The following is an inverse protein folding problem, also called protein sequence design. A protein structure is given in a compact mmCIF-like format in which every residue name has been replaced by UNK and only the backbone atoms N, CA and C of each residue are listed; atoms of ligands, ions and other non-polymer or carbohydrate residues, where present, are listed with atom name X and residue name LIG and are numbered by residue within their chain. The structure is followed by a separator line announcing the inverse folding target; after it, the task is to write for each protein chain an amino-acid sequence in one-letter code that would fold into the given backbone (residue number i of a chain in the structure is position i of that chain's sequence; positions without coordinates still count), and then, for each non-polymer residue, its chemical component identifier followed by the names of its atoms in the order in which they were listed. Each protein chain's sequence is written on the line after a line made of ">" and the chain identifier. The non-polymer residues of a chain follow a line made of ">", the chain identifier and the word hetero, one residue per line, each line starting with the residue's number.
data_IF_373391920577
#
_entry.id   IF_373391920577
#
_cell.length_a   1.000
_cell.length_b   1.000
_cell.length_c   1.000
_cell.angle_alpha   90.00
_cell.angle_beta   90.00
_cell.angle_gamma   90.00
#
_symmetry.space_group_name_H-M   'P 1'
#
loop_
_entity.id
_entity.type
_entity.pdbx_description
1 polymer ?
#
# COMPACT_ATOMS: atom_id res chain seq x y z
N UNK A 1 53.39 10.19 -18.85
CA UNK A 1 52.58 11.25 -18.10
C UNK A 1 51.64 11.51 -18.58
N UNK A 2 51.90 12.01 -19.59
CA UNK A 2 50.31 12.83 -20.24
C UNK A 2 49.44 11.86 -20.14
N UNK A 3 49.52 10.74 -20.55
CA UNK A 3 47.78 9.50 -20.79
C UNK A 3 47.38 9.21 -19.14
N UNK A 4 48.17 9.03 -18.53
CA UNK A 4 48.08 9.19 -17.33
C UNK A 4 47.26 10.01 -16.54
N UNK A 5 47.61 11.53 -16.71
CA UNK A 5 47.13 12.47 -16.69
C UNK A 5 45.74 12.66 -17.20
N UNK A 6 45.66 12.41 -18.54
CA UNK A 6 44.47 12.23 -19.11
C UNK A 6 43.22 11.41 -18.71
N UNK A 7 43.72 9.81 -18.13
CA UNK A 7 42.93 9.02 -17.70
C UNK A 7 42.36 9.59 -16.08
N UNK A 8 43.11 9.91 -15.57
CA UNK A 8 42.81 10.49 -14.41
C UNK A 8 41.77 11.82 -14.30
N UNK A 9 41.44 12.85 -15.19
CA UNK A 9 41.26 13.86 -15.45
C UNK A 9 39.62 13.33 -16.17
N UNK A 10 39.71 12.15 -16.89
CA UNK A 10 38.44 11.67 -17.45
C UNK A 10 37.45 10.77 -16.20
N UNK A 11 38.10 10.27 -15.54
CA UNK A 11 37.66 9.25 -14.00
C UNK A 11 36.65 10.46 -13.37
N UNK A 12 37.96 11.63 -13.00
CA UNK A 12 37.10 12.98 -12.11
C UNK A 12 35.96 13.57 -12.80
N UNK A 13 35.64 13.96 -14.11
CA UNK A 13 35.33 14.22 -14.73
C UNK A 13 33.67 13.32 -14.89
N UNK A 14 33.59 12.18 -15.27
CA UNK A 14 32.70 11.34 -15.36
C UNK A 14 32.00 10.28 -14.49
N UNK A 15 32.54 9.95 -13.47
CA UNK A 15 32.71 9.18 -12.17
C UNK A 15 32.38 9.84 -11.15
N UNK A 16 33.78 10.72 -10.54
CA UNK A 16 34.10 10.98 -9.20
C UNK A 16 32.56 12.49 -9.48
N UNK A 17 33.04 13.49 -10.06
CA UNK A 17 31.84 14.35 -9.64
C UNK A 17 30.86 13.89 -9.53
N UNK A 18 30.33 12.90 -10.51
CA UNK A 18 28.48 12.79 -10.72
C UNK A 18 28.38 12.50 -9.09
N UNK A 19 29.25 11.23 -8.56
CA UNK A 19 28.91 10.80 -7.52
C UNK A 19 28.84 11.40 -6.44
N UNK A 20 30.28 12.86 -6.47
CA UNK A 20 30.23 13.51 -5.26
C UNK A 20 28.24 14.53 -5.03
N UNK A 21 28.47 14.98 -6.54
CA UNK A 21 27.06 15.95 -6.52
C UNK A 21 25.88 14.74 -6.02
N UNK A 22 25.70 14.04 -6.71
CA UNK A 22 24.57 12.73 -6.21
C UNK A 22 24.51 12.54 -4.39
N UNK A 23 26.03 12.24 -4.11
CA UNK A 23 25.62 12.42 -2.19
C UNK A 23 25.51 14.13 -2.21
N UNK A 24 26.04 14.92 -2.58
CA UNK A 24 25.42 16.00 -1.74
C UNK A 24 23.56 16.68 -1.96
N UNK A 25 23.40 16.20 -3.34
CA UNK A 25 22.03 16.42 -3.56
C UNK A 25 21.39 15.77 -2.44
N UNK A 26 21.64 14.28 -2.45
CA UNK A 26 20.59 13.31 -1.29
C UNK A 26 21.30 13.64 0.01
N UNK A 27 21.99 14.31 0.03
CA UNK A 27 21.89 14.77 1.79
C UNK A 27 21.51 16.22 2.08
N UNK A 28 21.27 16.44 0.67
CA UNK A 28 20.21 18.10 1.05
C UNK A 28 19.09 17.59 0.87
N UNK A 29 18.58 16.58 0.35
CA UNK A 29 17.30 16.23 0.37
C UNK A 29 16.75 15.64 1.65
N UNK A 30 17.74 14.60 2.34
CA UNK A 30 17.60 13.75 3.27
C UNK A 30 17.38 14.65 4.63
N UNK A 31 18.36 15.52 4.80
CA UNK A 31 18.68 16.29 5.84
C UNK A 31 18.17 18.02 5.68
N UNK A 32 17.74 18.16 4.92
CA UNK A 32 17.35 19.67 5.16
C UNK A 32 15.96 20.05 4.19
N UNK A 33 15.85 18.74 2.66
CA UNK A 33 14.66 19.04 2.15
C UNK A 33 13.49 18.77 3.10
N UNK A 34 13.68 17.21 3.14
CA UNK A 34 12.74 16.30 3.20
C UNK A 34 11.86 17.14 4.51
N UNK A 35 12.74 17.35 5.66
CA UNK A 35 12.40 17.79 6.95
C UNK A 35 11.91 18.75 7.17
N UNK A 36 12.23 20.17 5.87
CA UNK A 36 11.66 21.04 5.92
C UNK A 36 9.80 21.15 5.51
N UNK A 37 9.89 20.03 4.39
CA UNK A 37 8.56 20.02 4.17
C UNK A 37 7.78 18.77 4.74
N UNK A 38 8.40 18.26 5.55
CA UNK A 38 7.92 17.25 6.79
C UNK A 38 7.55 17.10 7.82
N UNK A 39 7.33 18.49 8.23
CA UNK A 39 7.26 18.42 9.72
C UNK A 39 8.65 17.97 10.71
N UNK A 40 9.79 18.40 10.38
CA UNK A 40 11.38 17.36 10.75
C UNK A 40 11.08 16.12 11.36
N UNK A 41 10.34 15.30 10.21
CA UNK A 41 10.61 14.16 10.06
C UNK A 41 11.08 13.32 8.73
N UNK A 42 12.10 12.70 9.04
CA UNK A 42 12.34 11.70 7.71
C UNK A 42 11.86 10.41 7.77
N UNK A 43 10.65 10.29 7.26
CA UNK A 43 9.78 9.09 7.61
C UNK A 43 10.53 7.66 7.18
N UNK A 44 11.30 7.52 5.59
CA UNK A 44 12.20 6.65 4.90
C UNK A 44 13.21 5.86 6.22
N UNK A 45 13.46 6.41 7.20
CA UNK A 45 14.34 5.89 8.20
C UNK A 45 13.61 4.59 8.88
N UNK A 46 12.32 5.20 9.61
CA UNK A 46 11.58 4.20 9.65
C UNK A 46 11.15 2.67 9.20
N UNK A 47 11.54 2.80 7.52
CA UNK A 47 11.53 1.60 6.94
C UNK A 47 12.88 0.60 7.54
N UNK A 48 13.56 1.07 8.25
CA UNK A 48 14.78 0.23 8.55
C UNK A 48 15.20 0.27 10.51
N UNK A 49 14.07 0.43 11.17
CA UNK A 49 13.66 0.37 12.80
C UNK A 49 13.73 -0.78 13.32
N UNK A 50 14.26 -1.80 12.69
CA UNK A 50 14.79 -3.05 13.29
C UNK A 50 16.36 -3.31 13.34
N UNK A 51 16.95 -2.54 12.79
CA UNK A 51 18.16 -2.27 12.03
C UNK A 51 19.01 -1.04 13.43
N UNK A 52 17.66 0.13 13.58
CA UNK A 52 18.42 1.11 14.11
C UNK A 52 17.32 2.60 14.36
N UNK A 53 17.12 3.28 15.21
CA UNK A 53 15.74 4.28 15.38
C UNK A 53 16.87 5.54 14.53
N UNK A 54 17.99 5.64 14.06
CA UNK A 54 18.73 6.76 13.42
C UNK A 54 19.67 6.14 12.22
N UNK A 55 20.04 6.82 11.21
CA UNK A 55 21.16 6.27 9.95
C UNK A 55 22.28 6.08 10.72
N UNK A 56 22.82 7.44 11.62
CA UNK A 56 23.85 6.83 12.09
C UNK A 56 23.93 5.37 13.32
N UNK A 57 22.78 5.13 14.13
CA UNK A 57 22.80 3.59 14.30
C UNK A 57 22.65 2.53 13.85
N UNK A 58 21.80 2.77 12.35
CA UNK A 58 21.61 2.07 11.30
C UNK A 58 23.62 1.85 11.07
N UNK A 59 23.94 2.52 10.72
CA UNK A 59 25.04 2.24 10.41
C UNK A 59 26.00 1.68 11.55
N UNK A 60 26.34 2.50 12.54
CA UNK A 60 26.67 1.44 14.04
C UNK A 60 26.23 0.36 13.86
N UNK A 61 25.15 -0.29 13.89
CA UNK A 61 24.22 -1.55 14.13
C UNK A 61 24.87 -2.25 12.91
N UNK A 62 24.91 -2.25 12.00
CA UNK A 62 25.66 -2.93 10.86
C UNK A 62 26.95 -3.65 10.90
N UNK A 63 27.89 -3.00 11.96
CA UNK A 63 29.00 -3.21 11.98
C UNK A 63 29.49 -4.22 13.54
N UNK A 64 28.44 -3.30 14.52
CA UNK A 64 28.34 -3.92 16.01
C UNK A 64 27.84 -5.00 16.02
N UNK A 65 26.67 -5.13 15.20
CA UNK A 65 25.80 -6.11 15.93
C UNK A 65 25.20 -6.81 14.21
N UNK A 66 26.06 -7.51 13.26
CA UNK A 66 25.71 -8.15 12.17
C UNK A 66 24.53 -9.10 11.63
N UNK A 67 24.35 -9.43 13.16
CA UNK A 67 23.29 -10.82 13.04
C UNK A 67 21.68 -10.08 13.09
N UNK A 68 21.72 -8.43 13.50
CA UNK A 68 20.27 -7.55 12.69
C UNK A 68 20.43 -7.61 10.99
N UNK A 69 21.47 -7.45 10.86
CA UNK A 69 21.59 -7.46 8.98
C UNK A 69 21.06 -8.88 8.19
N UNK A 70 22.01 -9.84 8.62
CA UNK A 70 22.02 -11.15 9.00
C UNK A 70 20.06 -11.79 9.18
N UNK A 71 19.48 -11.45 10.21
CA UNK A 71 17.80 -11.88 10.44
C UNK A 71 17.22 -11.04 9.02
N UNK A 72 17.21 -9.61 8.80
CA UNK A 72 16.59 -8.99 8.13
C UNK A 72 16.73 -9.71 6.91
N UNK A 73 17.92 -10.08 6.26
CA UNK A 73 18.26 -10.61 4.68
C UNK A 73 17.39 -12.10 4.81
N UNK A 74 17.62 -12.85 6.29
CA UNK A 74 17.25 -13.56 6.15
C UNK A 74 15.40 -13.89 6.19
N UNK A 75 14.90 -12.65 6.90
CA UNK A 75 13.55 -12.62 6.54
C UNK A 75 13.27 -12.80 5.40
N UNK A 76 13.39 -11.62 4.56
CA UNK A 76 13.44 -10.77 2.97
C UNK A 76 13.23 -12.36 2.31
N UNK A 77 14.29 -12.78 2.40
CA UNK A 77 14.85 -13.99 1.43
C UNK A 77 13.84 -14.86 1.51
N UNK A 78 13.55 -15.30 2.97
CA UNK A 78 12.57 -16.13 3.26
C UNK A 78 10.93 -16.21 2.63
N UNK A 79 10.43 -15.08 2.77
CA UNK A 79 9.34 -14.64 2.83
C UNK A 79 9.00 -14.04 1.55
N UNK A 80 10.05 -13.29 0.74
CA UNK A 80 9.89 -12.34 -0.38
C UNK A 80 10.43 -13.19 -1.93
N UNK A 81 10.11 -12.86 -2.78
CA UNK A 81 10.04 -13.25 -3.35
C UNK A 81 10.82 -12.24 -4.52
N UNK A 82 11.29 -11.23 -4.19
CA UNK A 82 12.28 -10.21 -4.84
C UNK A 82 13.05 -11.01 -5.68
N UNK A 83 14.19 -11.30 -5.24
CA UNK A 83 15.39 -12.08 -5.63
C UNK A 83 15.18 -13.44 -6.60
N UNK A 84 14.55 -14.22 -6.46
CA UNK A 84 14.13 -15.29 -7.26
C UNK A 84 13.17 -15.06 -8.42
N UNK A 85 12.49 -14.15 -8.17
CA UNK A 85 11.62 -13.22 -9.54
C UNK A 85 12.60 -12.86 -10.18
N UNK A 86 13.47 -12.11 -9.88
CA UNK A 86 14.85 -11.11 -10.76
C UNK A 86 15.68 -11.96 -11.18
N UNK A 87 15.73 -13.25 -10.56
CA UNK A 87 16.57 -14.70 -11.26
C UNK A 87 16.60 -15.82 -11.84
N UNK A 88 14.79 -15.96 -11.77
CA UNK A 88 14.54 -17.20 -12.69
C UNK A 88 13.84 -16.86 -14.33
N UNK A 89 13.61 -15.78 -14.19
CA UNK A 89 12.89 -15.69 -15.72
C UNK A 89 14.45 -15.47 -16.51
N UNK A 90 15.58 -15.11 -16.08
CA UNK A 90 16.72 -15.13 -16.80
C UNK A 90 17.71 -16.44 -16.68
N UNK A 91 16.78 -17.25 -16.24
CA UNK A 91 17.98 -19.02 -15.66
C UNK A 91 19.02 -18.65 -15.18
N UNK A 92 19.34 -17.85 -14.28
CA UNK A 92 19.93 -17.21 -13.08
C UNK A 92 21.47 -16.53 -13.66
N UNK A 93 21.04 -16.44 -15.09
CA UNK A 93 22.59 -16.03 -16.29
C UNK A 93 22.95 -15.06 -15.38
N UNK A 94 22.55 -13.70 -14.96
CA UNK A 94 23.05 -12.56 -14.31
C UNK A 94 24.22 -12.81 -13.06
N UNK A 95 23.96 -14.30 -12.47
CA UNK A 95 24.82 -14.98 -11.61
C UNK A 95 26.31 -15.02 -12.17
N UNK A 96 26.38 -15.03 -13.86
CA UNK A 96 27.21 -15.75 -14.23
C UNK A 96 28.09 -13.84 -14.44
N UNK A 97 27.47 -13.11 -14.22
CA UNK A 97 28.37 -11.69 -14.46
C UNK A 97 28.37 -10.87 -13.01
N UNK A 98 29.06 -10.78 -12.28
CA UNK A 98 29.08 -10.56 -11.06
C UNK A 98 29.29 -9.00 -10.59
N UNK A 99 29.67 -8.64 -11.66
CA UNK A 99 30.07 -6.97 -11.55
C UNK A 99 28.57 -6.33 -11.49
N UNK A 100 27.54 -6.60 -12.51
CA UNK A 100 26.01 -6.30 -12.73
C UNK A 100 25.41 -6.25 -11.51
N UNK A 101 25.81 -6.93 -10.88
CA UNK A 101 24.97 -7.82 -9.28
C UNK A 101 25.42 -6.89 -8.43
N UNK A 102 26.81 -6.44 -8.36
CA UNK A 102 27.70 -5.88 -7.43
C UNK A 102 26.99 -4.27 -7.52
N UNK A 103 26.89 -3.69 -8.95
CA UNK A 103 26.24 -2.44 -9.41
C UNK A 103 24.98 -2.44 -9.20
N UNK A 104 23.91 -3.62 -8.87
CA UNK A 104 22.75 -3.43 -8.35
C UNK A 104 22.39 -3.48 -7.11
N UNK A 105 23.62 -4.17 -6.34
CA UNK A 105 23.75 -4.12 -5.04
C UNK A 105 22.93 -3.05 -3.74
N UNK A 106 23.74 -2.19 -3.96
CA UNK A 106 22.70 -1.34 -3.40
C UNK A 106 21.26 -0.71 -3.13
N UNK A 107 21.03 -0.72 -4.11
CA UNK A 107 18.92 -1.13 -4.11
C UNK A 107 18.65 -2.34 -3.70
N UNK A 108 19.35 -3.45 -4.02
CA UNK A 108 18.83 -4.58 -3.79
C UNK A 108 18.80 -5.09 -2.37
N UNK A 109 20.09 -4.46 -1.44
CA UNK A 109 20.27 -4.34 -0.17
C UNK A 109 19.38 -3.11 0.45
N UNK A 110 18.84 -1.98 -0.10
CA UNK A 110 17.88 -1.30 0.59
C UNK A 110 16.77 -2.18 0.37
N UNK A 111 16.20 -2.57 -0.49
CA UNK A 111 15.24 -3.37 -0.41
C UNK A 111 14.93 -4.39 0.32
N UNK A 112 15.97 -5.44 0.49
CA UNK A 112 16.34 -6.43 1.28
C UNK A 112 16.21 -5.97 2.62
N UNK A 113 17.00 -5.32 3.39
CA UNK A 113 17.11 -4.66 4.49
C UNK A 113 15.58 -4.01 4.78
N UNK A 114 14.58 -3.68 4.18
CA UNK A 114 13.57 -2.95 4.86
C UNK A 114 12.48 -3.92 5.51
N UNK A 115 11.84 -3.59 6.63
CA UNK A 115 10.82 -3.96 7.47
C UNK A 115 9.77 -4.38 6.44
N UNK A 116 9.23 -3.47 5.44
CA UNK A 116 8.24 -3.61 4.73
C UNK A 116 8.42 -4.35 3.77
N UNK A 117 6.84 -5.39 3.67
CA UNK A 117 7.08 -6.38 2.74
C UNK A 117 6.99 -5.78 0.89
N UNK A 118 6.51 -5.02 1.25
CA UNK A 118 6.31 -4.51 -0.78
C UNK A 118 7.41 -4.12 -1.09
N UNK A 119 8.62 -3.94 -0.45
CA UNK A 119 10.04 -3.28 -0.52
C UNK A 119 10.51 -4.71 -1.48
N UNK A 120 10.24 -6.11 -0.54
CA UNK A 120 11.37 -7.62 -1.30
C UNK A 120 9.67 -8.23 -2.11
N UNK A 121 9.17 -7.89 -2.17
CA UNK A 121 7.88 -8.18 -3.36
C UNK A 121 8.07 -8.02 -4.66
N UNK A 122 8.24 -9.02 -5.62
CA UNK A 122 8.47 -7.93 -7.19
C UNK A 122 7.23 -7.30 -7.50
N UNK A 123 5.83 -7.64 -7.51
CA UNK A 123 4.60 -6.93 -7.80
C UNK A 123 4.67 -5.50 -7.52
N UNK A 124 5.28 -4.84 -6.96
CA UNK A 124 5.71 -3.67 -6.54
C UNK A 124 6.71 -3.09 -7.29
N UNK A 125 6.66 -1.63 -7.75
CA UNK A 125 7.07 -1.21 -8.71
C UNK A 125 9.12 -0.53 -8.23
N UNK A 126 9.10 -0.48 -6.60
CA UNK A 126 10.54 -1.13 -6.29
C UNK A 126 11.59 -1.67 -6.89
N UNK A 127 11.09 -3.01 -8.01
CA UNK A 127 12.00 -3.79 -8.35
C UNK A 127 11.86 -3.14 -9.49
N UNK A 128 11.80 -1.98 -10.47
CA UNK A 128 12.24 -1.73 -11.51
C UNK A 128 13.41 -1.16 -11.81
N UNK A 129 13.98 -0.59 -11.16
CA UNK A 129 15.43 -0.27 -11.23
C UNK A 129 16.53 -1.05 -11.81
N UNK A 130 16.22 -2.49 -10.83
CA UNK A 130 17.09 -3.72 -10.83
C UNK A 130 16.98 -4.08 -12.57
N UNK A 131 15.56 -4.59 -12.65
CA UNK A 131 15.63 -5.46 -14.29
C UNK A 131 15.92 -5.06 -15.02
N UNK A 132 16.82 -3.89 -15.34
CA UNK A 132 17.29 -3.26 -16.45
C UNK A 132 19.24 -3.71 -16.59
N UNK A 133 19.41 -3.97 -15.70
CA UNK A 133 21.01 -4.42 -14.74
C UNK A 133 20.92 -5.85 -14.71
N UNK A 134 19.99 -6.76 -14.28
CA UNK A 134 19.15 -8.04 -14.44
C UNK A 134 19.48 -9.14 -15.87
N UNK A 135 18.89 -7.68 -16.42
CA UNK A 135 18.65 -8.40 -18.35
C UNK A 135 19.74 -8.08 -19.09
N UNK A 136 21.17 -6.56 -18.58
CA UNK A 136 22.57 -6.55 -19.03
C UNK A 136 23.12 -8.00 -18.71
N UNK A 137 23.47 -8.24 -17.77
CA UNK A 137 24.45 -9.17 -17.03
C UNK A 137 23.65 -10.56 -17.99
N UNK A 138 22.81 -10.79 -18.41
CA UNK A 138 22.20 -11.85 -18.78
C UNK A 138 22.29 -11.76 -19.94
N UNK A 139 22.06 -10.90 -21.05
CA UNK A 139 22.91 -10.79 -22.25
C UNK A 139 24.48 -10.69 -22.02
N UNK A 140 24.59 -10.01 -21.61
CA UNK A 140 26.43 -10.18 -21.44
C UNK A 140 26.95 -11.82 -21.26
N UNK A 141 26.31 -12.08 -20.07
CA UNK A 141 26.22 -13.59 -20.02
C UNK A 141 26.91 -14.82 -21.22
N UNK A 142 25.70 -14.85 -21.96
CA UNK A 142 25.55 -15.13 -22.96
C UNK A 142 26.38 -14.70 -24.15
N UNK A 143 26.53 -13.12 -23.76
CA UNK A 143 27.70 -13.07 -25.61
C UNK A 143 29.07 -13.23 -25.21
N UNK A 144 29.37 -13.64 -23.87
CA UNK A 144 30.54 -13.39 -23.79
C UNK A 144 30.97 -14.95 -23.42
N UNK A 145 30.37 -15.80 -23.82
CA UNK A 145 30.65 -17.21 -23.57
C UNK A 145 30.95 -17.96 -25.13
N UNK A 146 32.08 -18.42 -24.83
CA UNK A 146 33.08 -19.30 -26.01
C UNK A 146 32.21 -19.94 -26.03
N UNK A 147 31.54 -20.66 -25.22
CA UNK A 147 30.35 -22.12 -25.38
C UNK A 147 29.74 -21.55 -26.80
N UNK A 148 28.71 -20.97 -26.86
CA UNK A 148 28.50 -20.52 -28.11
C UNK A 148 28.84 -20.45 -29.01
N UNK A 149 30.61 -20.47 -29.33
CA UNK A 149 30.83 -20.35 -30.40
C UNK A 149 31.59 -21.85 -30.79
N UNK A 150 31.51 -22.98 -29.77
CA UNK A 150 31.77 -24.27 -29.66
C UNK A 150 30.67 -25.19 -29.59
N UNK A 151 29.73 -24.86 -29.44
CA UNK A 151 28.56 -25.57 -29.43
C UNK A 151 28.11 -25.64 -31.21
N UNK A 152 27.52 -26.79 -31.22
CA UNK A 152 26.56 -27.07 -33.01
C UNK A 152 25.38 -26.14 -33.14
N UNK A 153 25.13 -25.31 -34.24
CA UNK A 153 23.95 -24.68 -34.46
C UNK A 153 22.58 -24.66 -33.63
N UNK A 154 22.59 -26.16 -33.59
CA UNK A 154 21.22 -26.88 -32.83
C UNK A 154 21.18 -26.83 -31.77
N UNK A 155 22.02 -27.05 -30.83
CA UNK A 155 22.11 -26.51 -29.50
C UNK A 155 21.74 -25.33 -29.33
N UNK A 156 22.51 -24.17 -30.33
CA UNK A 156 22.37 -22.57 -29.50
C UNK A 156 21.32 -22.28 -29.85
N UNK A 157 20.02 -22.92 -30.81
CA UNK A 157 18.91 -22.29 -30.93
C UNK A 157 18.12 -23.40 -30.01
N UNK A 158 18.37 -23.94 -29.58
CA UNK A 158 17.47 -25.11 -28.49
C UNK A 158 17.62 -24.08 -27.09
N UNK A 159 18.93 -23.78 -26.77
CA UNK A 159 19.03 -22.83 -25.47
C UNK A 159 18.51 -21.62 -25.60
N UNK A 160 18.61 -20.75 -27.19
CA UNK A 160 17.48 -19.50 -27.07
C UNK A 160 16.03 -20.20 -27.16
N UNK A 161 15.75 -21.11 -27.66
CA UNK A 161 14.43 -21.25 -26.96
C UNK A 161 13.97 -21.75 -25.56
N UNK A 162 14.84 -22.19 -24.70
CA UNK A 162 15.21 -22.60 -23.32
C UNK A 162 14.35 -21.09 -22.88
N UNK A 163 15.69 -20.25 -22.81
CA UNK A 163 15.39 -18.60 -22.60
C UNK A 163 14.22 -18.01 -22.63
N UNK A 164 13.42 -18.10 -23.76
CA UNK A 164 12.29 -17.54 -24.54
C UNK A 164 11.64 -18.35 -23.89
N UNK A 165 11.34 -20.09 -23.72
CA UNK A 165 10.45 -20.48 -22.62
C UNK A 165 10.45 -20.22 -21.31
N UNK A 166 11.53 -20.24 -20.77
CA UNK A 166 12.00 -19.80 -19.37
C UNK A 166 11.21 -18.23 -18.97
N UNK A 167 11.80 -17.44 -19.46
CA UNK A 167 11.03 -16.33 -19.54
C UNK A 167 8.89 -16.12 -19.29
N UNK A 168 9.12 -16.74 -21.15
CA UNK A 168 7.58 -16.38 -20.82
C UNK A 168 7.18 -17.63 -19.42
N UNK A 169 7.66 -18.67 -18.98
CA UNK A 169 6.90 -19.58 -18.00
C UNK A 169 6.98 -18.80 -16.70
N UNK A 170 8.11 -18.04 -16.49
CA UNK A 170 8.08 -16.70 -15.31
C UNK A 170 7.01 -15.91 -15.13
N UNK A 171 7.06 -15.29 -16.17
CA UNK A 171 5.71 -14.10 -16.85
C UNK A 171 4.47 -14.71 -16.39
N UNK A 172 3.98 -15.73 -16.66
CA UNK A 172 2.89 -16.48 -16.86
C UNK A 172 2.80 -16.75 -14.81
N UNK A 173 3.82 -17.17 -13.96
CA UNK A 173 3.82 -17.84 -13.26
C UNK A 173 4.27 -16.85 -11.65
N UNK A 174 5.01 -15.90 -12.17
CA UNK A 174 5.43 -14.74 -11.23
C UNK A 174 5.05 -13.16 -11.87
N UNK A 175 4.70 -13.27 -13.30
CA UNK A 175 4.85 -12.08 -14.21
C UNK A 175 3.26 -11.58 -14.05
N UNK A 176 3.07 -10.62 -14.72
CA UNK A 176 1.64 -10.38 -15.11
C UNK A 176 0.82 -10.87 -16.43
N UNK A 177 1.56 -11.63 -17.16
CA UNK A 177 0.86 -12.19 -18.17
C UNK A 177 -0.29 -13.77 -17.36
N UNK A 178 0.03 -14.42 -16.17
CA UNK A 178 -0.83 -14.88 -15.66
C UNK A 178 -1.99 -14.32 -15.45
N UNK A 179 -1.95 -13.28 -15.04
CA UNK A 179 -3.09 -12.49 -14.16
C UNK A 179 -3.65 -11.76 -15.20
N UNK A 180 -3.26 -11.25 -16.31
CA UNK A 180 -3.73 -10.95 -17.72
C UNK A 180 -5.17 -11.49 -17.84
N UNK A 181 -5.23 -12.84 -18.08
CA UNK A 181 -6.62 -13.41 -18.35
C UNK A 181 -7.73 -13.10 -17.74
N UNK A 182 -7.34 -13.43 -16.56
CA UNK A 182 -7.96 -13.52 -15.07
C UNK A 182 -8.39 -11.89 -14.99
N UNK A 183 -7.77 -10.78 -14.71
CA UNK A 183 -8.25 -9.62 -14.58
C UNK A 183 -8.67 -9.01 -15.61
N UNK A 184 -8.25 -9.37 -16.99
CA UNK A 184 -9.31 -8.96 -18.04
C UNK A 184 -10.39 -9.54 -18.22
N UNK A 185 -10.91 -10.77 -17.83
CA UNK A 185 -12.33 -11.58 -17.24
C UNK A 185 -12.86 -10.65 -16.41
N UNK A 186 -12.49 -10.70 -15.67
CA UNK A 186 -12.80 -9.72 -14.24
C UNK A 186 -13.53 -8.12 -14.68
N UNK A 187 -12.19 -7.73 -15.33
CA UNK A 187 -12.53 -6.50 -15.64
C UNK A 187 -13.91 -6.20 -16.47
N UNK A 188 -14.47 -7.30 -17.73
CA UNK A 188 -15.13 -6.90 -18.48
C UNK A 188 -16.43 -7.72 -17.97
N UNK A 189 -15.97 -8.63 -16.95
CA UNK A 189 -17.54 -8.85 -15.84
C UNK A 189 -17.99 -7.93 -15.17
N UNK A 190 -17.17 -6.89 -14.70
CA UNK A 190 -17.01 -5.67 -13.47
C UNK A 190 -18.39 -4.67 -13.71
N UNK A 191 -18.76 -4.29 -15.08
CA UNK A 191 -19.45 -3.75 -15.71
C UNK A 191 -20.68 -2.70 -14.33
N UNK A 192 -21.52 -3.39 -14.18
CA UNK A 192 -22.58 -3.08 -13.39
C UNK A 192 -21.92 -2.68 -11.92
N UNK A 193 -20.97 -3.59 -11.63
CA UNK A 193 -20.19 -2.92 -10.36
C UNK A 193 -19.80 -1.58 -10.52
N UNK A 194 -18.98 -1.47 -11.94
CA UNK A 194 -18.16 0.16 -12.02
C UNK A 194 -19.33 1.08 -12.34
N UNK A 195 -20.62 0.57 -12.72
CA UNK A 195 -21.72 1.77 -12.71
C UNK A 195 -21.97 2.02 -11.65
N UNK A 196 -21.88 1.39 -10.77
CA UNK A 196 -22.98 1.21 -9.36
C UNK A 196 -21.69 2.05 -8.71
N UNK A 197 -20.43 1.72 -8.33
CA UNK A 197 -19.01 2.33 -8.13
C UNK A 197 -19.42 4.15 -8.49
N UNK A 198 -19.60 4.50 -9.89
CA UNK A 198 -19.20 5.59 -10.59
C UNK A 198 -20.72 6.44 -9.94
N UNK A 199 -21.84 5.63 -9.76
CA UNK A 199 -23.38 6.09 -9.05
C UNK A 199 -22.87 6.66 -7.88
N UNK A 200 -22.26 6.58 -7.11
CA UNK A 200 -21.95 6.71 -5.71
C UNK A 200 -20.74 7.83 -5.43
N UNK A 201 -19.72 7.74 -6.23
CA UNK A 201 -18.69 8.75 -6.24
C UNK A 201 -19.56 9.62 -7.13
N UNK A 202 -20.56 9.84 -8.29
CA UNK A 202 -21.17 11.16 -8.47
C UNK A 202 -22.00 11.82 -7.74
N UNK A 203 -22.60 11.04 -6.77
CA UNK A 203 -23.66 11.87 -5.73
C UNK A 203 -22.22 12.65 -4.76
N UNK A 204 -21.16 12.46 -4.50
CA UNK A 204 -20.27 13.47 -4.11
C UNK A 204 -20.03 14.82 -5.01
N UNK A 205 -19.93 15.59 -3.90
CA UNK A 205 -19.82 17.08 -5.00
C UNK A 205 -18.80 17.44 -4.89
N UNK A 206 -18.27 18.00 -6.07
CA UNK A 206 -16.69 18.39 -6.56
C UNK A 206 -15.98 19.42 -5.02
N UNK A 207 -16.39 20.36 -4.21
CA UNK A 207 -16.37 20.79 -3.73
C UNK A 207 -15.97 20.60 -1.99
N UNK A 208 -16.94 19.26 -1.94
CA UNK A 208 -16.36 18.36 -0.55
C UNK A 208 -16.12 17.81 -0.09
N UNK A 209 -15.77 18.00 1.08
CA UNK A 209 -14.47 16.97 2.15
C UNK A 209 -15.17 15.57 1.87
N UNK A 210 -13.80 14.68 2.07
CA UNK A 210 -14.37 13.30 1.78
C UNK A 210 -13.42 12.32 2.37
N UNK A 211 -13.54 10.90 2.87
CA UNK A 211 -12.93 10.27 3.56
C UNK A 211 -13.37 9.17 2.33
N UNK A 212 -12.29 8.55 2.36
CA UNK A 212 -12.62 7.17 1.05
C UNK A 212 -11.46 6.06 1.21
N UNK A 213 -11.96 4.99 0.91
CA UNK A 213 -11.06 3.73 0.47
C UNK A 213 -9.38 4.15 -0.44
N UNK A 214 -8.90 3.55 -0.55
CA UNK A 214 -7.25 3.90 -1.57
C UNK A 214 -7.76 3.65 -2.93
N UNK A 215 -9.15 2.60 -3.23
CA UNK A 215 -9.16 2.62 -4.15
C UNK A 215 -10.22 3.70 -5.19
N UNK A 216 -10.16 4.48 -4.37
CA UNK A 216 -11.50 5.51 -4.96
C UNK A 216 -10.42 6.76 -5.00
N UNK A 217 -9.39 6.30 -4.21
CA UNK A 217 -8.77 8.22 -4.04
C UNK A 217 -8.33 9.03 -5.52
N UNK A 218 -7.81 7.97 -6.26
CA UNK A 218 -8.02 8.70 -7.97
C UNK A 218 -9.04 9.19 -8.52
N UNK A 219 -10.39 8.94 -8.05
CA UNK A 219 -11.42 9.32 -9.09
C UNK A 219 -11.65 10.39 -7.96
N UNK A 220 -11.32 10.41 -6.60
CA UNK A 220 -12.07 12.26 -5.91
C UNK A 220 -10.65 12.66 -6.02
N UNK A 221 -9.30 12.72 -6.90
CA UNK A 221 -8.21 13.43 -6.54
C UNK A 221 -8.42 15.13 -6.62
N UNK A 222 -9.52 15.77 -7.72
CA UNK A 222 -9.74 17.37 -7.86
C UNK A 222 -10.23 17.77 -6.64
N UNK A 223 -10.17 17.41 -5.64
CA UNK A 223 -11.20 17.69 -4.30
C UNK A 223 -9.16 18.52 -3.45
N UNK A 224 -9.40 19.80 -2.85
CA UNK A 224 -8.90 20.27 -1.66
C UNK A 224 -8.70 19.37 -0.58
N UNK A 225 -9.60 18.66 0.01
CA UNK A 225 -10.05 18.12 0.95
C UNK A 225 -10.29 16.79 0.85
N UNK A 226 -9.38 15.55 0.91
CA UNK A 226 -9.42 14.46 0.35
C UNK A 226 -8.87 13.52 1.36
N UNK A 227 -9.29 12.53 2.11
CA UNK A 227 -8.76 11.73 3.30
C UNK A 227 -8.57 10.48 2.82
N UNK A 228 -8.10 9.80 3.09
CA UNK A 228 -7.81 7.98 2.84
C UNK A 228 -8.37 7.36 4.15
N UNK A 229 -9.51 6.70 4.02
CA UNK A 229 -9.77 5.72 5.22
C UNK A 229 -8.79 4.56 5.96
N UNK A 230 -7.97 4.62 5.01
CA UNK A 230 -6.97 3.73 5.38
C UNK A 230 -6.27 3.64 6.51
N UNK A 231 -5.60 5.20 6.61
CA UNK A 231 -5.18 6.00 7.62
C UNK A 231 -6.00 6.14 9.05
N UNK A 232 -7.12 6.10 8.64
CA UNK A 232 -7.96 6.28 9.83
C UNK A 232 -7.96 4.58 10.62
N UNK A 233 -7.99 3.38 10.01
CA UNK A 233 -8.20 2.53 10.36
C UNK A 233 -6.86 1.31 10.53
N UNK A 234 -5.66 2.45 10.19
CA UNK A 234 -4.32 2.26 10.86
C UNK A 234 -4.38 3.20 11.91
N UNK A 235 -4.64 3.76 12.02
CA UNK A 235 -4.38 4.88 13.31
C UNK A 235 -2.87 5.71 13.67
N UNK A 236 -1.89 5.45 12.62
CA UNK A 236 -0.73 5.91 11.88
C UNK A 236 -0.88 5.99 10.52
N UNK A 237 0.25 7.31 10.23
CA UNK A 237 0.33 7.56 9.08
C UNK A 237 1.51 6.56 8.50
N UNK A 238 1.28 6.55 6.87
CA UNK A 238 1.76 5.76 6.14
C UNK A 238 3.28 4.93 6.39
N UNK A 239 4.02 5.50 6.67
CA UNK A 239 5.46 5.90 6.59
C UNK A 239 6.64 5.74 7.77
N UNK A 240 5.54 6.60 8.60
CA UNK A 240 5.89 7.00 10.30
C UNK A 240 4.93 6.37 10.98
N UNK A 241 5.32 5.79 11.98
CA UNK A 241 4.95 5.42 13.35
C UNK A 241 4.18 6.78 14.11
N UNK A 242 3.96 8.18 13.36
CA UNK A 242 2.95 8.78 14.55
C UNK A 242 2.06 8.59 13.86
N UNK A 243 1.35 8.76 15.35
CA UNK A 243 -0.55 8.71 15.07
C UNK A 243 -0.69 9.25 14.20
N UNK A 244 -2.21 8.98 13.65
CA UNK A 244 -2.86 9.69 12.79
C UNK A 244 -4.22 10.09 13.35
N UNK A 245 -4.24 11.87 12.99
CA UNK A 245 -5.46 12.46 13.37
C UNK A 245 -6.22 12.81 11.95
N UNK A 246 -7.76 11.98 12.35
CA UNK A 246 -8.59 11.97 11.51
C UNK A 246 -9.50 13.24 11.45
N UNK A 247 -9.63 14.03 10.04
CA UNK A 247 -10.13 15.21 10.36
C UNK A 247 -11.36 15.63 11.61
N UNK A 248 -11.07 16.27 11.45
CA UNK A 248 -12.30 17.02 12.89
C UNK A 248 -14.01 17.03 12.17
N UNK A 249 -13.66 17.41 10.43
CA UNK A 249 -14.96 16.77 10.12
C UNK A 249 -14.74 16.76 8.88
N UNK A 250 -15.74 16.24 7.88
CA UNK A 250 -16.14 15.60 6.86
C UNK A 250 -17.40 15.64 6.15
N UNK A 251 -17.93 16.16 4.90
CA UNK A 251 -18.92 16.11 4.25
C UNK A 251 -19.69 14.59 4.23
N UNK A 252 -18.60 13.66 3.24
CA UNK A 252 -19.17 12.27 3.61
C UNK A 252 -17.74 11.55 3.57
N UNK A 253 -18.22 10.13 3.90
CA UNK A 253 -17.38 9.08 3.94
C UNK A 253 -18.05 8.20 3.07
N UNK A 254 -17.02 7.74 2.70
CA UNK A 254 -16.98 6.58 1.51
C UNK A 254 -16.55 4.94 2.16
N UNK A 255 -17.17 4.11 2.19
CA UNK A 255 -16.90 2.91 2.57
C UNK A 255 -17.19 1.88 1.66
N UNK A 256 -16.07 1.05 1.47
CA UNK A 256 -16.42 -0.33 0.65
C UNK A 256 -15.81 -1.29 1.39
N UNK A 257 -16.09 -2.12 1.71
CA UNK A 257 -16.00 -3.48 2.77
C UNK A 257 -15.54 -4.26 1.52
N UNK A 258 -15.47 -4.62 0.22
CA UNK A 258 -15.09 -5.08 -1.01
C UNK A 258 -13.44 -4.63 -1.45
N UNK A 259 -13.42 -3.74 -0.61
CA UNK A 259 -11.36 -2.70 -1.02
C UNK A 259 -10.95 -3.46 -0.64
N UNK A 260 -10.10 -4.80 -0.91
CA UNK A 260 -9.23 -5.56 -0.49
C UNK A 260 -8.13 -4.78 -0.21
N UNK A 261 -8.18 -3.47 -0.65
CA UNK A 261 -6.53 -2.39 -0.36
C UNK A 261 -7.01 -2.17 1.00
N UNK A 262 -7.95 -1.55 1.22
CA UNK A 262 -8.55 -1.34 2.67
C UNK A 262 -8.41 -1.92 3.76
N UNK A 263 -9.53 -3.40 3.52
CA UNK A 263 -9.53 -4.10 4.12
C UNK A 263 -9.01 -5.29 4.60
N UNK A 264 -8.45 -6.19 3.69
CA UNK A 264 -8.01 -7.07 3.83
C UNK A 264 -6.80 -6.84 4.81
N UNK A 265 -6.74 -7.60 6.10
CA UNK A 265 -5.62 -7.62 7.07
C UNK A 265 -4.07 -7.67 6.25
N UNK A 266 -4.19 -8.50 5.29
CA UNK A 266 -3.01 -8.77 4.39
C UNK A 266 -2.31 -7.40 4.33
N UNK A 267 -3.00 -7.25 3.88
CA UNK A 267 -2.74 -5.10 3.08
C UNK A 267 -2.15 -4.59 4.19
N UNK A 268 -2.21 -4.76 5.60
CA UNK A 268 -1.31 -4.26 6.62
C UNK A 268 -2.07 -3.20 7.03
N UNK A 269 -3.83 -2.60 6.64
CA UNK A 269 -4.25 -1.28 6.49
C UNK A 269 -5.28 -1.42 7.75
N UNK A 270 -5.86 -2.42 7.29
CA UNK A 270 -6.63 -3.52 8.58
C UNK A 270 -6.45 -4.23 9.67
N UNK A 271 -6.84 -3.63 11.08
CA UNK A 271 -6.05 -4.79 11.90
C UNK A 271 -7.20 -4.82 13.18
N UNK A 272 -7.85 -5.89 13.10
CA UNK A 272 -9.21 -6.35 13.94
C UNK A 272 -8.55 -6.32 15.36
N UNK A 273 -7.62 -6.55 15.75
CA UNK A 273 -6.94 -6.75 17.25
C UNK A 273 -6.39 -5.06 17.41
N UNK A 274 -6.24 -4.95 18.59
CA UNK A 274 -5.21 -3.77 19.21
C UNK A 274 -3.92 -4.83 18.89
N UNK A 275 -2.98 -3.69 18.74
CA UNK A 275 -1.44 -3.92 18.23
C UNK A 275 -0.58 -2.55 19.07
N UNK A 276 0.58 -3.08 19.41
CA UNK A 276 1.15 -2.26 20.36
C UNK A 276 2.39 -1.89 19.44
N UNK A 277 2.55 -0.77 19.19
CA UNK A 277 3.50 0.19 18.27
C UNK A 277 4.51 0.92 18.79
N UNK A 278 6.12 0.79 19.30
CA UNK A 278 6.70 1.95 20.28
C UNK A 278 5.86 1.90 21.73
N UNK A 279 5.25 0.95 22.06
CA UNK A 279 4.53 0.84 23.53
C UNK A 279 3.52 1.38 23.39
N UNK A 280 3.17 1.97 22.56
CA UNK A 280 1.82 2.50 22.66
C UNK A 280 0.82 1.94 21.96
N UNK A 281 -0.76 1.59 22.51
CA UNK A 281 -1.54 0.58 22.37
C UNK A 281 -2.46 1.24 21.41
N UNK A 282 -2.79 0.62 20.20
CA UNK A 282 -3.42 1.26 18.96
C UNK A 282 -4.61 0.82 18.69
N UNK A 283 -5.75 1.09 19.13
CA UNK A 283 -7.24 0.03 18.95
C UNK A 283 -6.99 -0.35 17.67
N UNK A 284 -8.16 -1.49 17.46
CA UNK A 284 -8.40 -1.85 16.25
C UNK A 284 -8.92 -1.54 15.64
N UNK A 285 -8.90 -1.26 14.53
CA UNK A 285 -9.85 -0.52 12.96
C UNK A 285 -10.71 -0.53 13.26
N UNK A 286 -11.69 -1.26 13.69
CA UNK A 286 -13.01 -1.06 13.67
C UNK A 286 -13.60 0.09 14.92
N UNK A 287 -12.92 0.01 16.24
CA UNK A 287 -12.70 0.77 17.63
C UNK A 287 -12.70 2.32 16.61
N UNK A 288 -11.35 2.42 16.09
CA UNK A 288 -10.63 3.56 15.12
C UNK A 288 -11.60 4.31 14.19
N UNK A 289 -12.40 3.26 13.32
CA UNK A 289 -13.81 4.02 12.75
C UNK A 289 -14.79 4.05 13.49
N UNK A 290 -15.50 3.28 14.30
CA UNK A 290 -16.17 3.94 15.22
C UNK A 290 -15.97 5.22 16.06
N UNK A 291 -14.80 5.32 16.75
CA UNK A 291 -14.48 6.77 17.45
C UNK A 291 -14.46 8.09 16.27
N UNK A 292 -13.89 7.88 15.03
CA UNK A 292 -14.17 8.85 13.67
C UNK A 292 -15.43 8.75 13.74
N UNK A 293 -16.63 8.18 13.62
CA UNK A 293 -17.72 8.30 12.93
C UNK A 293 -19.31 8.68 13.81
N UNK A 294 -18.68 8.45 15.05
CA UNK A 294 -19.37 9.04 16.50
C UNK A 294 -19.10 10.48 16.61
N UNK A 295 -18.22 11.18 15.66
CA UNK A 295 -18.18 12.65 15.90
C UNK A 295 -19.71 13.34 15.36
N UNK A 296 -20.00 13.08 14.66
CA UNK A 296 -21.06 13.32 13.49
C UNK A 296 -22.09 12.28 13.46
N UNK A 297 -23.30 13.57 13.20
CA UNK A 297 -24.38 12.64 12.88
C UNK A 297 -24.77 12.29 11.30
N UNK A 298 -24.60 11.03 10.71
CA UNK A 298 -24.73 10.27 9.29
C UNK A 298 -26.36 10.39 8.87
N UNK A 299 -26.14 10.52 7.64
CA UNK A 299 -27.26 9.86 6.69
C UNK A 299 -26.31 8.90 5.85
N UNK A 300 -27.19 7.52 5.67
CA UNK A 300 -26.59 6.58 5.04
C UNK A 300 -27.29 6.48 3.32
N UNK A 301 -26.73 6.03 2.54
CA UNK A 301 -27.13 5.58 1.06
C UNK A 301 -26.07 3.83 1.06
N UNK A 302 -26.72 2.97 1.04
CA UNK A 302 -25.91 1.88 1.17
C UNK A 302 -26.43 1.41 -0.14
N UNK A 303 -25.90 0.34 -0.43
CA UNK A 303 -25.86 -0.71 -2.06
C UNK A 303 -25.45 -1.58 -1.86
N UNK A 304 -25.16 -3.16 -1.48
CA UNK A 304 -24.58 -4.24 -0.91
C UNK A 304 -23.64 -3.73 0.50
N UNK A 305 -22.17 -3.96 -0.02
CA UNK A 305 -21.28 -3.57 0.74
C UNK A 305 -20.55 -2.44 0.50
N UNK A 306 -21.06 -1.15 -0.30
CA UNK A 306 -20.89 -0.07 -0.66
C UNK A 306 -21.74 0.92 0.26
N UNK A 307 -21.67 1.60 1.08
CA UNK A 307 -21.82 2.73 1.68
C UNK A 307 -21.45 3.76 1.66
N UNK A 308 -22.17 5.03 1.65
CA UNK A 308 -22.01 6.69 1.13
C UNK A 308 -22.67 7.34 2.53
N UNK A 309 -21.57 7.68 3.26
CA UNK A 309 -22.32 9.12 4.74
C UNK A 309 -21.86 9.87 4.45
N UNK A 310 -23.16 11.32 4.89
CA UNK A 310 -23.34 12.30 4.62
C UNK A 310 -23.73 12.58 6.10
N UNK A 311 -22.71 13.93 6.66
CA UNK A 311 -22.67 14.51 7.30
C UNK A 311 -24.12 15.45 7.28
N UNK A 312 -24.78 15.74 8.42
CA UNK A 312 -26.05 16.23 8.68
C UNK A 312 -25.45 17.34 9.23
N UNK A 313 -24.74 17.86 9.59
CA UNK A 313 -24.32 19.08 10.12
C UNK A 313 -23.66 19.95 8.99
N UNK A 314 -22.71 19.53 8.13
CA UNK A 314 -22.54 20.32 7.37
C UNK A 314 -23.78 21.19 6.11
N UNK A 315 -24.78 21.44 6.61
CA UNK A 315 -26.04 21.63 5.85
C UNK A 315 -25.60 22.96 5.59
N UNK A 316 -25.17 23.78 4.51
CA UNK A 316 -25.09 25.04 4.16
C UNK A 316 -25.33 24.43 2.35
N UNK A 317 -26.54 23.55 2.02
CA UNK A 317 -26.92 23.60 0.85
C UNK A 317 -28.70 23.98 0.56
N UNK A 318 -29.08 24.19 -0.72
CA UNK A 318 -30.28 25.13 -1.03
C UNK A 318 -31.60 23.97 -0.86
N UNK A 319 -32.41 24.54 -0.25
CA UNK A 319 -33.33 24.36 0.45
C UNK A 319 -34.53 23.62 -0.88
N UNK A 320 -34.91 22.00 -1.57
CA UNK A 320 -35.89 22.03 -2.33
C UNK A 320 -37.02 21.32 -0.92
N UNK A 321 -38.19 22.72 -1.39
CA UNK A 321 -38.40 21.98 -0.11
C UNK A 321 -39.56 20.62 -0.60
N UNK A 322 -39.48 20.13 0.57
CA UNK A 322 -40.52 18.70 0.61
C UNK A 322 -40.75 18.83 2.29
N UNK A 323 -42.21 19.26 2.43
CA UNK A 323 -42.44 19.00 3.42
C UNK A 323 -43.40 17.87 3.69
N UNK A 324 -42.68 17.58 5.44
CA UNK A 324 -42.91 16.32 6.11
C UNK A 324 -42.96 16.79 7.44
N UNK A 325 -43.83 16.40 7.86
CA UNK A 325 -44.18 16.34 9.76
C UNK A 325 -42.79 16.28 10.95
N UNK A 326 -42.93 17.34 11.74
CA UNK A 326 -42.07 17.25 12.70
C UNK A 326 -42.31 16.09 13.35
N UNK A 327 -41.66 15.14 13.79
CA UNK A 327 -41.34 13.99 14.84
C UNK A 327 -39.93 14.15 15.71
N UNK A 328 -40.75 14.01 16.88
CA UNK A 328 -40.04 14.22 18.20
C UNK A 328 -38.50 13.10 17.71
N UNK A 329 -37.40 14.06 17.51
CA UNK A 329 -35.96 13.14 16.76
C UNK A 329 -35.50 13.61 18.53
N UNK A 330 -35.36 12.01 18.61
CA UNK A 330 -34.16 11.51 19.32
C UNK A 330 -32.67 11.38 18.60
N UNK A 331 -31.78 11.96 19.03
CA UNK A 331 -30.65 12.18 18.18
C UNK A 331 -30.07 10.51 17.82
N UNK A 332 -30.22 9.91 16.35
CA UNK A 332 -30.03 8.63 16.39
C UNK A 332 -28.19 8.50 15.69
N UNK A 333 -27.58 7.51 16.36
CA UNK A 333 -26.33 7.43 15.20
C UNK A 333 -26.35 7.09 13.87
N UNK A 334 -26.65 6.52 13.54
CA UNK A 334 -27.20 6.54 11.73
C UNK A 334 -28.42 6.36 11.25
N UNK A 335 -28.63 6.54 9.76
CA UNK A 335 -30.47 6.49 9.79
C UNK A 335 -30.03 5.94 7.89
N UNK A 336 -30.51 4.43 7.93
CA UNK A 336 -30.54 4.41 6.53
C UNK A 336 -31.99 4.14 5.64
N UNK A 337 -32.37 4.77 4.79
CA UNK A 337 -33.73 4.93 4.62
C UNK A 337 -34.62 5.69 5.40
N UNK A 338 -36.00 4.52 5.62
CA UNK A 338 -37.01 4.56 6.56
C UNK A 338 -36.16 4.12 8.27
N UNK A 339 -35.21 3.65 8.08
CA UNK A 339 -34.29 3.02 9.48
C UNK A 339 -33.53 3.76 10.01
N UNK A 340 -33.81 4.12 11.45
CA UNK A 340 -32.95 4.41 12.21
C UNK A 340 -32.00 3.37 13.49
N UNK A 341 -30.78 3.96 13.22
CA UNK A 341 -29.93 2.92 14.37
C UNK A 341 -30.20 3.86 15.40
N UNK A 342 -30.83 2.72 16.53
CA UNK A 342 -30.36 3.75 17.66
C UNK A 342 -29.56 3.60 18.64
N UNK A 343 -28.55 2.25 18.73
CA UNK A 343 -27.13 2.40 19.48
C UNK A 343 -26.62 0.99 18.79
N UNK A 344 -25.26 0.31 19.06
CA UNK A 344 -24.53 0.35 18.32
C UNK A 344 -24.21 -0.58 20.03
N UNK A 345 -24.31 -1.90 19.92
CA UNK A 345 -23.50 -2.52 21.21
C UNK A 345 -22.99 -3.58 21.05
N UNK A 346 -21.54 -4.17 21.38
CA UNK A 346 -20.84 -4.79 21.07
C UNK A 346 -20.96 -6.39 22.73
N UNK A 347 -21.45 -7.42 22.59
CA UNK A 347 -21.74 -8.12 23.35
C UNK A 347 -19.96 -8.37 24.65
N UNK A 348 -19.06 -8.30 23.70
CA UNK A 348 -17.60 -8.58 23.98
C UNK A 348 -16.78 -7.26 23.93
N UNK A 349 -16.09 -6.80 24.58
CA UNK A 349 -15.00 -5.76 24.92
C UNK A 349 -13.74 -6.62 23.98
N UNK A 350 -14.07 -7.61 23.81
CA UNK A 350 -12.73 -8.37 22.95
C UNK A 350 -12.84 -8.93 21.73
N UNK A 351 -12.81 -8.82 20.45
CA UNK A 351 -13.16 -9.99 19.71
C UNK A 351 -12.31 -10.47 18.96
N UNK A 352 -12.16 -11.51 19.65
CA UNK A 352 -11.06 -13.19 19.03
C UNK A 352 -11.49 -13.42 17.42
N UNK A 353 -10.42 -13.97 17.01
CA UNK A 353 -10.94 -14.12 15.73
C UNK A 353 -11.48 -15.77 15.34
N UNK A 354 -11.76 -16.27 16.59
CA UNK A 354 -12.54 -17.59 16.39
C UNK A 354 -13.33 -17.78 17.18
N UNK A 355 -14.30 -16.37 17.10
CA UNK A 355 -16.32 -16.63 17.35
C UNK A 355 -16.24 -15.09 16.44
N UNK A 356 -17.34 -15.44 15.75
CA UNK A 356 -18.25 -14.48 15.41
C UNK A 356 -18.69 -13.36 16.17
N UNK A 357 -18.52 -12.09 16.02
CA UNK A 357 -18.88 -10.54 16.31
C UNK A 357 -19.98 -11.00 16.89
N UNK A 358 -20.87 -10.63 17.95
CA UNK A 358 -22.15 -10.28 17.69
C UNK A 358 -22.47 -9.04 17.93
N UNK A 359 -22.89 -8.21 17.13
CA UNK A 359 -23.22 -6.71 16.94
C UNK A 359 -24.37 -6.80 17.25
N UNK A 360 -25.24 -6.57 18.29
CA UNK A 360 -26.55 -5.75 18.86
C UNK A 360 -26.83 -4.54 18.06
N UNK A 361 -27.11 -4.36 16.91
CA UNK A 361 -27.99 -3.37 16.13
C UNK A 361 -29.43 -3.26 16.52
N UNK A 362 -29.77 -2.03 17.30
CA UNK A 362 -31.30 -1.40 17.43
C UNK A 362 -31.50 -0.77 16.35
N UNK A 363 -32.26 -0.88 15.57
CA UNK A 363 -32.98 -0.37 14.34
C UNK A 363 -34.35 0.21 14.88
N UNK A 364 -34.95 1.51 14.65
CA UNK A 364 -36.41 1.78 14.69
C UNK A 364 -36.84 1.78 13.18
N UNK A 365 -37.80 1.47 12.95
CA UNK A 365 -38.73 1.42 11.78
C UNK A 365 -39.27 2.82 12.14
N UNK A 366 -39.74 3.36 11.24
CA UNK A 366 -41.13 4.44 10.37
C UNK A 366 -42.18 3.63 10.60
N UNK A 367 -42.84 2.65 11.25
CA UNK A 367 -43.65 1.82 10.86
C UNK A 367 -43.91 0.32 12.08
N UNK A 368 -44.92 0.12 12.56
CA UNK A 368 -45.64 -0.48 13.55
C UNK A 368 -45.21 -1.87 14.12
N UNK A 369 -43.76 -2.32 13.26
CA UNK A 369 -42.83 -3.28 14.17
C UNK A 369 -41.83 -3.50 14.69
N UNK A 370 -41.27 -3.32 15.53
CA UNK A 370 -40.13 -3.80 15.58
C UNK A 370 -39.87 -5.15 15.58
N UNK A 371 -38.56 -4.94 14.26
CA UNK A 371 -37.69 -6.31 13.29
C UNK A 371 -36.66 -6.31 14.32
N UNK A 372 -36.27 -7.09 14.90
CA UNK A 372 -34.19 -7.22 14.89
C UNK A 372 -34.35 -8.39 14.23
N UNK A 373 -33.43 -7.71 13.12
CA UNK A 373 -32.76 -8.59 12.50
C UNK A 373 -31.27 -8.67 12.76
N UNK A 374 -30.37 -10.42 13.37
CA UNK A 374 -29.82 -10.52 13.44
C UNK A 374 -28.78 -10.41 12.47
N UNK A 375 -27.66 -9.79 12.38
CA UNK A 375 -26.54 -9.24 10.92
C UNK A 375 -25.44 -10.19 11.78
N UNK A 376 -25.56 -11.15 11.18
CA UNK A 376 -23.82 -12.33 11.29
C UNK A 376 -22.72 -11.20 10.27
N UNK A 377 -21.97 -10.60 10.77
CA UNK A 377 -20.98 -10.44 10.18
C UNK A 377 -19.86 -11.09 9.81
N UNK A 378 -19.35 -11.66 8.65
CA UNK A 378 -18.46 -12.65 8.88
C UNK A 378 -17.00 -12.04 8.14
#
# INVERSE_FOLDING_TARGET
>A
MAERNRGLAELRRWYIWPMILALIWFLLCAYVITPALNSGNIDYVALYDQLGTSPGNILINAFARPQLIGRALLHSLTHGNLLWALLFPFLCLPVLRPRWIVIAAPILLQHLLSWRSSEWMIYFHYAAPLLPLFWIASVEAIAASDYWKRVPSFVSRATAWLVIVGCVAAQIWVGPLGRIVTTTADWLGAGQERARKNAFIAQIPPASSVVAPLSYLSHLAMREKLYSLHYILKGLKTLSRSSYEPPSSTDFVLIDYRDSATFDPGAGFYHPTMKTVDGRIIPSSDRLLHDFLKKAAWTADEQDELTLLRNLGSRKAPVTDDQSSPANDEPGVLSIGATRLLSIGTADEFVSRSRPLEVHLRWKFQGERDVFPWMLLR
#
